data_IF_474284259686
#
_entry.id   IF_474284259686
#
_cell.length_a   1.000
_cell.length_b   1.000
_cell.length_c   1.000
_cell.angle_alpha   90.00
_cell.angle_beta   90.00
_cell.angle_gamma   90.00
#
_symmetry.space_group_name_H-M   'P 1'
#
loop_
_entity.id
_entity.type
_entity.pdbx_description
1 polymer ?
#
# COMPACT_ATOMS: atom_id res chain seq x y z
N UNK A 1 -5.86 20.11 -3.77
CA UNK A 1 -6.22 18.65 -2.94
C UNK A 1 -5.53 18.99 -1.79
N UNK A 2 -5.83 19.12 -0.95
CA UNK A 2 -5.46 19.16 0.20
C UNK A 2 -5.13 18.07 1.88
N UNK A 3 -5.85 16.94 1.31
CA UNK A 3 -5.47 15.77 2.54
C UNK A 3 -5.58 15.04 1.58
N UNK A 4 -4.83 13.49 1.67
CA UNK A 4 -5.05 12.20 0.65
C UNK A 4 -4.84 11.07 2.67
N UNK A 5 -5.46 10.34 2.51
CA UNK A 5 -5.47 9.37 3.20
C UNK A 5 -4.65 7.95 2.39
N UNK A 6 -3.88 7.73 3.16
CA UNK A 6 -2.69 6.39 2.79
C UNK A 6 -3.05 5.61 3.82
N UNK A 7 -3.69 4.49 3.37
CA UNK A 7 -3.93 2.39 4.12
C UNK A 7 -3.05 1.50 3.35
N UNK A 8 -2.51 0.86 4.29
CA UNK A 8 -1.51 -0.35 3.57
C UNK A 8 -1.82 -1.31 5.08
N UNK A 9 -1.72 -2.03 4.77
CA UNK A 9 -1.57 -4.20 5.57
C UNK A 9 -3.00 -3.95 6.35
N UNK A 10 -4.12 -4.02 5.47
CA UNK A 10 -5.22 -3.93 6.46
C UNK A 10 -5.53 -5.66 7.41
N UNK A 11 -5.25 -6.46 6.33
CA UNK A 11 -5.36 -7.93 6.73
C UNK A 11 -6.44 -8.33 6.87
N UNK A 12 -7.07 -8.04 6.69
CA UNK A 12 -8.85 -8.56 7.09
C UNK A 12 -9.30 -8.39 8.37
N UNK A 13 -8.46 -7.14 8.90
CA UNK A 13 -8.74 -7.06 10.11
C UNK A 13 -9.83 -5.46 10.25
N UNK A 14 -11.19 -5.84 9.83
CA UNK A 14 -12.50 -5.11 9.69
C UNK A 14 -12.74 -4.10 11.09
N UNK A 15 -12.10 -4.47 12.35
CA UNK A 15 -12.24 -3.55 13.60
C UNK A 15 -11.36 -2.16 12.82
N UNK A 16 -9.81 -2.55 12.65
CA UNK A 16 -9.17 -1.62 12.67
C UNK A 16 -9.75 -0.50 12.24
N UNK A 17 -9.63 -1.15 10.19
CA UNK A 17 -10.14 -0.66 9.42
C UNK A 17 -11.68 0.18 9.58
N UNK A 18 -12.80 -0.28 10.52
CA UNK A 18 -13.36 1.00 10.61
C UNK A 18 -13.12 2.06 11.72
N UNK A 19 -12.42 1.56 12.55
CA UNK A 19 -11.69 2.50 13.10
C UNK A 19 -11.27 3.89 12.87
N UNK A 20 -10.36 3.31 12.35
CA UNK A 20 -9.47 4.51 11.14
C UNK A 20 -10.28 5.42 10.33
N UNK A 21 -11.08 4.56 9.63
CA UNK A 21 -12.42 5.24 8.70
C UNK A 21 -13.39 6.10 9.35
N UNK A 22 -13.72 5.94 10.61
CA UNK A 22 -14.49 6.67 11.40
C UNK A 22 -13.53 8.00 12.25
N UNK A 23 -12.21 7.52 12.15
CA UNK A 23 -11.52 8.97 12.60
C UNK A 23 -11.01 9.54 11.67
N UNK A 24 -11.04 8.89 10.66
CA UNK A 24 -10.66 10.49 9.44
C UNK A 24 -11.66 10.79 8.83
N UNK A 25 -12.74 9.95 8.68
CA UNK A 25 -14.16 11.08 8.60
C UNK A 25 -14.98 11.47 9.07
N UNK A 26 -14.77 12.11 10.52
CA UNK A 26 -14.85 12.67 11.44
C UNK A 26 -13.83 14.17 11.48
N UNK A 27 -12.78 13.97 11.66
CA UNK A 27 -11.20 14.51 11.69
C UNK A 27 -10.99 15.27 10.22
N UNK A 28 -11.18 14.86 9.26
CA UNK A 28 -10.49 14.94 8.24
C UNK A 28 -11.90 15.36 7.00
N UNK A 29 -11.73 15.41 5.84
CA UNK A 29 -12.34 16.09 4.60
C UNK A 29 -10.82 15.52 3.66
N UNK A 30 -10.83 14.01 3.06
CA UNK A 30 -9.77 13.45 2.17
C UNK A 30 -10.41 13.91 0.72
N UNK A 31 -9.69 14.38 0.09
CA UNK A 31 -9.91 14.66 -1.30
C UNK A 31 -9.67 13.49 -2.00
N UNK A 32 -8.96 11.77 -2.00
CA UNK A 32 -8.70 10.61 -2.25
C UNK A 32 -7.94 9.97 -1.06
N UNK A 33 -7.74 8.44 -1.97
CA UNK A 33 -7.25 7.60 -0.39
C UNK A 33 -6.54 6.94 -1.51
N UNK A 34 -5.45 6.03 -0.76
CA UNK A 34 -3.88 5.35 -1.44
C UNK A 34 -4.50 4.36 -0.67
N UNK A 35 -4.48 3.22 -1.00
CA UNK A 35 -4.38 1.95 -0.76
C UNK A 35 -2.97 0.72 -1.20
N UNK A 36 -2.14 0.45 -0.15
CA UNK A 36 -0.82 -0.24 -0.54
C UNK A 36 -0.81 -1.64 -0.63
N UNK A 37 -2.18 -2.20 -0.68
CA UNK A 37 -1.70 -3.92 -0.64
C UNK A 37 -2.14 -4.54 0.61
N UNK A 38 -1.85 -5.65 0.32
CA UNK A 38 -2.43 -6.15 2.07
C UNK A 38 -3.60 -5.88 2.78
N UNK A 39 -4.87 -5.86 1.72
CA UNK A 39 -6.24 -6.18 2.40
C UNK A 39 -6.24 -7.16 3.15
N UNK A 40 -6.37 -8.10 2.33
CA UNK A 40 -6.50 -9.56 3.01
C UNK A 40 -5.58 -10.35 3.69
N UNK A 41 -6.07 -11.79 4.23
CA UNK A 41 -5.16 -13.00 4.74
C UNK A 41 -5.20 -12.25 6.27
N UNK A 42 -4.56 -12.94 6.73
CA UNK A 42 -3.91 -13.14 8.27
C UNK A 42 -5.40 -13.04 9.50
N UNK A 43 -6.06 -11.57 9.75
CA UNK A 43 -7.46 -11.73 10.19
C UNK A 43 -8.14 -12.37 9.17
N UNK A 44 -9.43 -12.71 9.76
CA UNK A 44 -10.33 -13.67 9.31
C UNK A 44 -11.45 -12.90 8.37
N UNK A 45 -11.81 -11.73 8.63
CA UNK A 45 -12.67 -10.94 8.13
C UNK A 45 -12.34 -10.31 6.29
N UNK A 46 -11.68 -10.92 5.54
CA UNK A 46 -11.02 -10.43 4.33
C UNK A 46 -11.87 -9.92 3.36
N UNK A 47 -12.89 -10.84 3.32
CA UNK A 47 -14.43 -10.42 2.58
C UNK A 47 -15.08 -9.37 2.76
N UNK A 48 -14.84 -9.16 4.10
CA UNK A 48 -15.77 -7.64 5.28
C UNK A 48 -14.72 -6.29 4.64
N UNK A 49 -13.68 -6.85 5.03
CA UNK A 49 -12.74 -5.79 4.41
C UNK A 49 -13.01 -5.19 3.29
N UNK A 50 -13.07 -6.19 1.81
CA UNK A 50 -12.87 -5.93 0.64
C UNK A 50 -14.49 -5.20 0.87
N UNK A 51 -15.50 -5.73 1.15
CA UNK A 51 -16.98 -5.07 1.12
C UNK A 51 -16.89 -3.51 1.69
N UNK A 52 -15.91 -3.01 2.50
CA UNK A 52 -15.72 -1.66 3.02
C UNK A 52 -15.23 -1.04 2.43
N UNK A 53 -14.21 -1.59 1.38
CA UNK A 53 -13.20 -0.65 0.84
C UNK A 53 -14.10 0.04 -0.34
N UNK A 54 -14.89 -1.24 -0.77
CA UNK A 54 -15.82 -1.19 -2.03
C UNK A 54 -17.04 0.29 -1.63
N UNK A 55 -17.18 0.22 -0.49
CA UNK A 55 -18.27 1.54 0.04
C UNK A 55 -16.97 2.69 -0.27
N UNK A 56 -16.23 2.85 0.86
CA UNK A 56 -15.40 3.18 0.44
C UNK A 56 -15.23 4.46 -0.66
N UNK A 57 -15.09 3.63 -1.37
CA UNK A 57 -14.66 3.72 -3.23
C UNK A 57 -15.93 4.43 -3.51
N UNK A 58 -16.90 3.99 -3.43
CA UNK A 58 -18.07 5.35 -3.57
C UNK A 58 -18.23 6.81 -3.19
N UNK A 59 -17.74 6.48 -2.05
CA UNK A 59 -17.39 8.30 -1.36
C UNK A 59 -16.20 9.00 -1.63
N UNK A 60 -15.56 8.40 -1.69
CA UNK A 60 -13.88 8.89 -1.72
C UNK A 60 -13.27 8.29 -3.56
N UNK A 61 -12.41 8.99 -4.29
CA UNK A 61 -11.95 8.56 -5.49
C UNK A 61 -10.71 8.04 -4.62
N UNK A 62 -10.52 6.69 -5.12
CA UNK A 62 -9.16 5.69 -5.03
C UNK A 62 -8.37 6.10 -6.06
N UNK A 63 -7.15 6.66 -5.86
CA UNK A 63 -6.00 6.85 -7.35
C UNK A 63 -5.56 5.79 -7.18
N UNK A 64 -4.82 4.92 -6.19
CA UNK A 64 -4.17 3.54 -6.60
C UNK A 64 -4.94 2.63 -5.00
N UNK A 65 -5.02 1.53 -5.89
CA UNK A 65 -5.32 0.32 -4.70
C UNK A 65 -4.23 -0.74 -5.40
N UNK A 66 -3.23 -1.03 -4.78
CA UNK A 66 -2.44 -2.22 -4.89
C UNK A 66 -2.53 -3.31 -4.63
N UNK A 67 -1.93 -4.19 -5.55
CA UNK A 67 -1.95 -5.89 -4.53
C UNK A 67 -0.47 -5.24 -3.63
N UNK A 68 -0.33 -6.14 -2.30
CA UNK A 68 0.56 -6.71 -2.05
C UNK A 68 0.99 -7.88 -1.85
N UNK A 69 1.95 -8.54 -1.27
CA UNK A 69 2.30 -10.01 -1.23
C UNK A 69 1.08 -10.86 -0.89
N UNK A 70 0.19 -10.91 -0.15
CA UNK A 70 -0.65 -11.51 0.35
C UNK A 70 -1.78 -11.49 -0.61
N UNK A 71 -2.18 -11.02 -1.15
CA UNK A 71 -3.21 -10.60 -2.32
C UNK A 71 -2.27 -11.51 -3.69
N UNK A 72 -0.84 -11.36 -3.97
CA UNK A 72 -0.08 -12.50 -4.82
C UNK A 72 -0.27 -13.69 -4.60
N UNK A 73 0.14 -13.68 -3.06
CA UNK A 73 0.03 -15.39 -2.17
C UNK A 73 -1.28 -15.91 -2.81
N UNK A 74 -2.28 -15.37 -2.38
CA UNK A 74 -3.55 -15.91 -2.60
C UNK A 74 -4.34 -16.33 -3.80
N UNK A 75 -3.56 -15.42 -4.99
CA UNK A 75 -4.01 -15.86 -6.13
C UNK A 75 -2.90 -15.93 -7.18
N UNK A 76 -1.72 -16.54 -6.79
CA UNK A 76 -0.74 -17.22 -7.26
C UNK A 76 -0.12 -18.16 -6.38
N UNK A 77 -0.60 -19.46 -5.78
CA UNK A 77 0.07 -19.78 -4.48
C UNK A 77 1.35 -20.97 -4.70
N UNK A 78 1.32 -20.94 -6.42
CA UNK A 78 2.10 -22.11 -6.86
C UNK A 78 3.85 -21.03 -6.72
N UNK A 79 3.37 -20.15 -7.19
CA UNK A 79 4.91 -19.27 -6.96
C UNK A 79 4.86 -18.74 -5.42
N UNK A 80 4.45 -18.30 -4.83
CA UNK A 80 4.82 -17.94 -3.64
C UNK A 80 4.44 -18.22 -2.32
N UNK A 81 4.01 -19.43 -2.19
CA UNK A 81 3.86 -19.99 -1.16
C UNK A 81 4.82 -20.65 -0.61
N UNK A 82 6.19 -20.62 -0.96
CA UNK A 82 7.14 -21.04 -0.55
C UNK A 82 8.09 -20.05 0.44
N UNK A 83 7.57 -18.42 0.03
CA UNK A 83 7.53 -17.05 0.86
C UNK A 83 7.43 -17.20 2.14
N UNK A 84 6.28 -17.78 2.67
CA UNK A 84 5.72 -17.90 3.65
C UNK A 84 6.66 -18.96 4.61
N UNK A 85 7.27 -18.06 6.22
CA UNK A 85 8.57 -19.45 6.79
C UNK A 85 7.74 -19.74 7.68
N UNK A 86 6.53 -19.60 7.72
CA UNK A 86 6.06 -19.98 9.49
C UNK A 86 4.73 -21.15 8.41
N UNK A 87 4.39 -22.42 9.66
CA UNK A 87 3.44 -23.56 9.52
C UNK A 87 2.17 -22.37 9.88
N UNK A 88 2.31 -21.12 10.57
CA UNK A 88 0.86 -20.24 10.94
C UNK A 88 0.46 -19.45 9.51
N UNK A 89 1.53 -18.65 8.77
CA UNK A 89 1.21 -18.19 8.13
C UNK A 89 0.82 -18.70 6.75
N UNK A 90 1.52 -20.57 6.49
CA UNK A 90 0.67 -21.10 5.36
C UNK A 90 -0.26 -21.23 5.24
N UNK A 91 -1.11 -21.65 7.05
CA UNK A 91 -2.40 -22.10 7.23
C UNK A 91 -3.49 -21.18 7.44
N UNK A 92 -2.92 -19.42 7.42
CA UNK A 92 -3.57 -18.31 7.65
C UNK A 92 -4.03 -18.20 6.11
N UNK A 93 -2.87 -18.10 4.80
CA UNK A 93 -3.05 -18.22 3.75
C UNK A 93 -4.44 -19.51 3.10
N UNK A 94 -4.30 -20.53 3.27
CA UNK A 94 -5.13 -21.71 2.79
C UNK A 94 -6.37 -21.34 3.32
N UNK A 95 -6.28 -20.81 4.65
CA UNK A 95 -8.05 -20.46 5.38
C UNK A 95 -8.42 -18.92 4.32
N UNK A 96 -7.28 -18.21 4.02
CA UNK A 96 -8.00 -17.19 3.38
C UNK A 96 -8.35 -17.82 1.95
N UNK A 97 -7.70 -18.45 0.85
CA UNK A 97 -8.06 -18.88 -0.10
C UNK A 97 -9.54 -19.86 -0.03
N UNK A 98 -9.87 -20.53 0.85
CA UNK A 98 -11.01 -21.34 1.05
C UNK A 98 -11.68 -20.32 1.45
N UNK A 99 -12.03 -19.40 2.08
CA UNK A 99 -13.12 -18.49 2.60
C UNK A 99 -13.20 -16.97 2.05
N UNK A 100 -12.65 -16.77 0.93
CA UNK A 100 -12.71 -15.46 -0.43
C UNK A 100 -13.76 -16.01 -1.19
N UNK A 101 -14.95 -15.06 -1.20
CA UNK A 101 -16.24 -15.02 -2.02
C UNK A 101 -16.10 -14.77 -3.47
N UNK A 102 -16.37 -15.34 -4.19
CA UNK A 102 -16.32 -14.81 -5.67
C UNK A 102 -16.21 -13.56 -6.22
N UNK A 103 -16.97 -12.61 -5.13
CA UNK A 103 -16.92 -11.06 -5.62
C UNK A 103 -15.65 -10.48 -4.95
N UNK A 104 -15.03 -11.31 -3.94
CA UNK A 104 -13.87 -10.79 -3.53
C UNK A 104 -12.78 -11.11 -4.21
N UNK A 105 -13.07 -12.32 -4.83
CA UNK A 105 -11.85 -13.17 -5.69
C UNK A 105 -11.63 -11.66 -6.92
N UNK A 106 -13.25 -11.37 -7.73
CA UNK A 106 -13.61 -10.67 -8.64
C UNK A 106 -13.06 -8.99 -8.29
N UNK A 107 -12.86 -8.92 -7.20
CA UNK A 107 -12.43 -7.37 -7.17
C UNK A 107 -11.16 -7.22 -6.94
N UNK A 108 -10.02 -8.34 -6.29
CA UNK A 108 -8.94 -9.09 -6.24
C UNK A 108 -8.39 -8.38 -7.49
N UNK A 109 -8.98 -9.29 -8.81
CA UNK A 109 -8.41 -9.20 -9.96
C UNK A 109 -8.82 -8.06 -10.55
N UNK A 110 -9.83 -7.33 -10.64
CA UNK A 110 -10.34 -6.24 -11.11
C UNK A 110 -10.31 -4.97 -10.71
N UNK A 111 -10.71 -4.69 -9.27
CA UNK A 111 -11.07 -3.87 -8.82
C UNK A 111 -8.94 -3.17 -7.66
N UNK A 112 -8.39 -3.78 -8.11
CA UNK A 112 -7.19 -3.83 -7.95
C UNK A 112 -5.99 -4.06 -8.73
N UNK A 113 -4.84 -2.75 -8.69
CA UNK A 113 -3.75 -3.46 -9.63
C UNK A 113 -2.37 -3.87 -8.72
N UNK A 114 -2.85 -5.38 -10.23
CA UNK A 114 -1.35 -6.41 -9.67
C UNK A 114 -0.11 -5.86 -9.75
N UNK A 115 0.37 -4.90 -10.35
CA UNK A 115 2.00 -4.26 -10.32
C UNK A 115 2.56 -4.64 -8.77
N UNK A 116 2.03 -4.29 -8.03
CA UNK A 116 2.42 -4.21 -6.62
C UNK A 116 3.17 -2.35 -6.32
N UNK A 117 3.37 -1.37 -7.87
CA UNK A 117 3.55 -0.56 -7.56
C UNK A 117 2.77 0.36 -8.66
N UNK A 118 2.91 1.85 -8.48
CA UNK A 118 2.37 3.09 -9.18
C UNK A 118 2.68 4.24 -9.46
N UNK A 119 2.99 4.99 -10.13
CA UNK A 119 3.11 6.24 -10.54
C UNK A 119 1.95 7.20 -10.60
N UNK A 120 1.70 8.03 -9.39
CA UNK A 120 0.48 8.95 -10.23
C UNK A 120 0.95 10.50 -9.46
N UNK A 121 0.03 11.09 -10.30
CA UNK A 121 0.08 12.75 -10.39
C UNK A 121 -0.91 13.24 -9.67
N UNK A 122 -0.92 14.51 -8.36
CA UNK A 122 -1.85 15.05 -8.01
C UNK A 122 -1.63 15.72 -7.77
N UNK A 123 -2.18 16.90 -8.43
CA UNK A 123 -1.88 18.62 -8.80
C UNK A 123 -0.51 18.65 -9.36
N UNK A 124 0.08 19.22 -8.60
CA UNK A 124 2.44 19.21 -9.00
C UNK A 124 2.95 18.25 -8.40
N UNK A 125 2.56 17.31 -7.45
CA UNK A 125 3.27 16.62 -6.99
C UNK A 125 3.33 14.89 -7.71
N UNK A 126 4.22 14.49 -7.76
CA UNK A 126 4.63 13.42 -8.22
C UNK A 126 5.06 12.55 -7.61
N UNK A 127 3.91 11.51 -7.52
CA UNK A 127 4.00 10.06 -5.68
C UNK A 127 4.17 8.69 -6.50
N UNK A 128 4.83 7.98 -6.08
CA UNK A 128 5.57 6.54 -6.14
C UNK A 128 4.96 5.83 -5.11
N UNK A 129 4.00 5.39 -5.47
CA UNK A 129 3.37 4.33 -4.39
C UNK A 129 3.70 2.56 -4.55
N UNK A 130 4.20 2.39 -3.60
CA UNK A 130 4.14 0.61 -3.31
C UNK A 130 3.99 -0.03 -2.43
N UNK A 131 4.42 -1.18 -2.98
CA UNK A 131 3.68 -2.14 -1.36
C UNK A 131 5.39 -2.65 -0.76
N UNK A 132 5.62 -3.20 -1.55
CA UNK A 132 7.49 -3.90 -0.70
C UNK A 132 8.17 -2.34 -1.34
N UNK A 133 9.52 -2.72 -2.12
CA UNK A 133 10.20 -1.75 -2.30
C UNK A 133 10.37 -1.81 -3.78
N UNK A 134 11.27 -1.29 -4.76
CA UNK A 134 11.44 -0.91 -5.90
C UNK A 134 11.99 -2.39 -6.77
N UNK A 135 12.89 -2.38 -6.16
CA UNK A 135 13.45 -3.46 -6.43
C UNK A 135 12.45 -5.31 -6.59
N UNK A 136 12.13 -5.05 -5.43
CA UNK A 136 10.78 -6.45 -5.22
C UNK A 136 9.50 -5.48 -4.54
N UNK A 137 8.38 -5.49 -5.48
CA UNK A 137 7.63 -4.53 -5.43
C UNK A 137 6.68 -5.68 -4.34
N UNK A 138 6.90 -7.17 -3.79
CA UNK A 138 5.63 -7.29 -2.94
C UNK A 138 6.55 -7.70 -1.81
N UNK A 139 7.50 -8.05 -1.85
CA UNK A 139 8.82 -8.65 -0.72
C UNK A 139 9.53 -7.52 -0.22
N UNK A 140 10.06 -7.16 -0.87
CA UNK A 140 11.05 -5.73 -0.90
C UNK A 140 10.50 -5.14 0.38
N UNK A 141 11.50 -4.33 1.20
CA UNK A 141 11.60 -3.93 2.53
C UNK A 141 12.18 -1.96 2.48
N UNK A 142 11.15 -1.21 2.35
CA UNK A 142 12.00 -0.10 1.98
C UNK A 142 11.92 0.53 3.36
N UNK A 143 13.25 0.71 3.61
CA UNK A 143 14.14 1.18 5.02
C UNK A 143 15.02 2.30 4.13
N UNK A 144 15.60 3.10 5.50
CA UNK A 144 17.13 4.10 5.33
C UNK A 144 18.15 3.63 4.83
N UNK A 145 18.52 2.19 4.55
CA UNK A 145 19.21 1.32 4.39
C UNK A 145 19.46 1.35 2.22
N UNK A 146 18.42 1.05 2.05
CA UNK A 146 18.05 0.82 0.44
C UNK A 146 18.15 1.73 -0.37
N UNK A 147 18.02 2.97 0.02
CA UNK A 147 17.52 4.13 -0.92
C UNK A 147 18.47 4.28 -2.04
N UNK A 148 19.71 4.16 -1.87
CA UNK A 148 20.65 4.39 -2.80
C UNK A 148 20.25 3.32 -4.16
N UNK A 149 20.80 3.38 -5.37
CA UNK A 149 20.93 2.90 -6.48
C UNK A 149 19.25 2.76 -7.16
N UNK A 150 18.54 3.73 -6.76
CA UNK A 150 17.07 4.13 -7.72
C UNK A 150 17.40 5.46 -7.55
N UNK A 151 16.43 6.15 -8.49
CA UNK A 151 16.17 7.24 -8.74
C UNK A 151 15.00 7.97 -8.17
N UNK A 152 14.98 8.06 -6.73
CA UNK A 152 13.95 8.36 -6.08
C UNK A 152 13.67 10.39 -6.08
N UNK A 153 14.85 10.98 -6.47
CA UNK A 153 14.57 12.13 -6.67
C UNK A 153 13.35 12.61 -7.96
N UNK A 154 13.39 11.67 -8.48
CA UNK A 154 11.99 12.39 -9.37
C UNK A 154 10.92 12.55 -8.73
N UNK A 155 10.44 11.92 -7.46
CA UNK A 155 9.08 11.95 -6.46
C UNK A 155 9.56 12.84 -5.88
N UNK A 156 8.05 13.42 -5.47
CA UNK A 156 7.74 14.46 -4.52
C UNK A 156 7.39 13.15 -2.97
N UNK A 157 7.32 12.34 -3.36
CA UNK A 157 6.71 11.44 -2.02
C UNK A 157 6.71 9.81 -2.86
N UNK A 158 7.51 8.91 -2.13
CA UNK A 158 7.29 7.67 -1.75
C UNK A 158 6.68 7.24 -0.82
N UNK A 159 5.27 6.42 -1.27
CA UNK A 159 4.73 5.78 0.06
C UNK A 159 5.03 4.28 -0.33
N UNK A 160 4.81 3.47 0.97
CA UNK A 160 5.47 1.96 0.73
C UNK A 160 4.82 1.46 2.11
N UNK A 161 4.14 -0.06 1.99
CA UNK A 161 4.00 -0.90 2.91
C UNK A 161 4.46 -2.05 3.87
N UNK A 162 3.95 -3.19 3.08
CA UNK A 162 4.71 -4.50 3.65
C UNK A 162 5.51 -4.32 5.23
N UNK A 163 5.94 -3.40 5.79
CA UNK A 163 7.00 -3.89 6.37
C UNK A 163 6.02 -3.96 8.20
N UNK A 164 5.23 -3.17 8.29
CA UNK A 164 4.17 -3.02 9.48
C UNK A 164 5.01 -1.78 10.32
N UNK A 165 5.54 -1.49 9.77
CA UNK A 165 6.73 0.01 10.83
C UNK A 165 6.50 0.94 10.05
N UNK A 166 5.69 1.80 10.58
CA UNK A 166 5.32 3.38 10.47
C UNK A 166 6.65 3.87 10.30
N UNK A 167 6.78 4.34 8.91
CA UNK A 167 8.36 5.76 9.37
C UNK A 167 8.06 6.87 8.14
N UNK A 168 8.88 7.87 8.88
CA UNK A 168 8.80 8.81 7.79
C UNK A 168 9.80 9.40 7.90
N UNK A 169 10.44 9.52 6.59
CA UNK A 169 11.78 10.44 6.17
C UNK A 169 12.09 11.39 5.01
N UNK A 170 12.83 11.81 5.10
CA UNK A 170 13.13 13.06 4.06
C UNK A 170 14.73 13.01 3.85
N UNK A 171 14.46 12.89 2.33
CA UNK A 171 15.79 12.95 1.64
C UNK A 171 16.14 13.81 1.28
N UNK A 172 16.90 14.71 0.94
CA UNK A 172 17.42 16.24 0.44
C UNK A 172 18.86 15.64 -0.53
N UNK A 173 18.57 16.28 -1.80
CA UNK A 173 19.28 16.17 -2.62
C UNK A 173 20.33 17.18 -2.98
N UNK A 174 21.83 17.47 -3.47
CA UNK A 174 22.56 17.82 -3.64
C UNK A 174 22.04 18.26 -5.49
N UNK A 175 22.54 19.77 -5.39
CA UNK A 175 21.74 19.73 -7.15
C UNK A 175 23.06 20.86 -7.25
N UNK A 176 23.94 20.56 -8.00
CA UNK A 176 25.03 20.72 -8.81
C UNK A 176 25.44 22.85 -8.71
N UNK A 177 23.82 23.09 -9.01
CA UNK A 177 23.90 24.63 -9.05
C UNK A 177 23.07 25.33 -8.15
N UNK A 178 24.25 26.42 -6.99
CA UNK A 178 24.21 26.59 -6.01
C UNK A 178 22.67 27.85 -6.11
N UNK A 179 22.02 28.18 -7.25
CA UNK A 179 21.13 28.80 -7.21
C UNK A 179 19.53 27.79 -7.27
N UNK A 180 20.00 26.55 -7.75
CA UNK A 180 18.78 25.16 -7.56
C UNK A 180 18.81 24.84 -6.41
N UNK A 181 19.54 25.27 -5.11
CA UNK A 181 19.84 24.50 -4.19
C UNK A 181 18.26 24.92 -3.78
N UNK A 182 17.01 25.17 -4.16
CA UNK A 182 15.71 25.17 -3.41
C UNK A 182 15.08 23.50 -3.07
N UNK A 183 15.81 23.09 -2.54
CA UNK A 183 15.95 21.90 -1.23
C UNK A 183 14.32 21.04 -1.66
N UNK A 184 15.04 20.61 -2.72
CA UNK A 184 14.47 18.84 -3.48
C UNK A 184 15.06 18.44 -2.87
N UNK A 185 13.52 17.64 -2.11
CA UNK A 185 13.48 16.44 -1.16
C UNK A 185 12.77 15.55 -1.98
N UNK A 186 12.87 14.06 -1.34
CA UNK A 186 11.55 13.09 -1.51
C UNK A 186 11.39 12.88 -0.25
N UNK A 187 9.79 13.04 0.11
CA UNK A 187 9.23 12.56 1.56
C UNK A 187 9.02 10.56 1.36
N UNK A 188 9.48 10.16 2.54
CA UNK A 188 9.10 8.61 2.27
C UNK A 188 8.40 8.70 3.37
N UNK A 189 6.61 7.69 3.39
CA UNK A 189 6.27 7.19 4.47
C UNK A 189 6.04 6.16 3.64
N UNK A 190 5.60 5.44 5.54
CA UNK A 190 4.82 4.02 5.39
C UNK A 190 3.80 4.42 6.61
N UNK A 191 2.39 3.72 6.89
CA UNK A 191 1.90 4.27 7.47
C UNK A 191 1.64 2.75 8.47
N UNK A 192 2.75 2.54 8.27
CA UNK A 192 2.49 0.81 9.40
C UNK A 192 1.32 -0.19 8.97
#
# INVERSE_FOLDING_TARGET
MNELIVLSDIHGNLSALRAVVKDFQTNYSPDALILLGDLIDYGMRSNEVISEIKKLERQYPVVCNLWGNHEVAVMCPEEHLCRFSSDRGRAMLAYTQKKLSADSIAYLQTGMESGGRKVITLGNKRILCLHGDWTDPYWGKMDNTNLSGVNYAAYDYVFSGHTHIPHHLEVFYEIDFPELRNRKKTVFFNPG
#
